data_IF_260825338989
#
_entry.id   IF_260825338989
#
_cell.length_a   1.000
_cell.length_b   1.000
_cell.length_c   1.000
_cell.angle_alpha   90.00
_cell.angle_beta   90.00
_cell.angle_gamma   90.00
#
_symmetry.space_group_name_H-M   'P 1'
#
loop_
_entity.id
_entity.type
_entity.pdbx_description
1 polymer ?
#
# COMPACT_ATOMS: atom_id res chain seq x y z
N UNK A 1 13.64 45.77 -3.61
CA UNK A 1 13.16 46.59 -1.98
C UNK A 1 11.74 46.50 -2.40
N UNK A 2 11.25 46.07 -1.11
CA UNK A 2 9.48 46.78 -0.82
C UNK A 2 8.34 46.83 -1.59
N UNK A 3 7.37 45.66 -1.76
CA UNK A 3 5.59 45.76 -1.31
C UNK A 3 5.18 45.55 -0.52
N UNK A 4 4.20 46.44 -0.02
CA UNK A 4 3.86 45.72 1.58
C UNK A 4 2.77 45.31 0.61
N UNK A 5 1.92 44.78 1.85
CA UNK A 5 0.55 43.84 1.58
C UNK A 5 -0.87 44.63 1.66
N UNK A 6 -2.16 43.90 0.95
CA UNK A 6 -3.22 43.90 1.51
C UNK A 6 -4.21 43.42 2.01
N UNK A 7 -4.21 42.57 2.56
CA UNK A 7 -4.99 41.97 3.43
C UNK A 7 -6.89 42.21 2.97
N UNK A 8 -7.63 40.94 2.38
CA UNK A 8 -9.04 41.50 2.78
C UNK A 8 -9.12 40.32 3.28
N UNK A 9 -9.75 40.43 4.72
CA UNK A 9 -11.12 39.69 5.12
C UNK A 9 -12.25 40.22 5.12
N UNK A 10 -13.30 39.24 4.41
CA UNK A 10 -14.54 39.02 4.24
C UNK A 10 -15.19 38.68 5.69
N UNK A 11 -15.65 38.99 6.58
CA UNK A 11 -16.88 38.70 7.74
C UNK A 11 -17.99 39.43 7.32
N UNK A 12 -19.01 38.24 7.07
CA UNK A 12 -20.47 38.62 7.24
C UNK A 12 -21.28 37.31 8.06
N UNK A 13 -21.49 37.39 9.11
CA UNK A 13 -22.60 37.81 10.01
C UNK A 13 -23.77 37.41 9.63
N UNK A 14 -23.94 36.59 10.74
CA UNK A 14 -25.50 35.94 11.53
C UNK A 14 -26.76 35.26 10.37
N UNK A 15 -26.82 33.83 10.64
CA UNK A 15 -27.77 33.28 10.58
C UNK A 15 -27.48 31.42 10.18
N UNK A 16 -27.57 30.73 11.08
CA UNK A 16 -28.31 29.53 11.21
C UNK A 16 -28.14 28.59 9.66
N UNK A 17 -27.07 28.20 10.10
CA UNK A 17 -26.83 26.25 9.48
C UNK A 17 -28.29 25.41 9.59
N UNK A 18 -29.16 25.36 8.72
CA UNK A 18 -29.94 24.53 8.56
C UNK A 18 -29.17 23.16 6.82
N UNK A 19 -29.09 21.99 7.92
CA UNK A 19 -28.63 20.92 7.37
C UNK A 19 -30.28 20.41 6.50
N UNK A 20 -29.92 20.63 4.93
CA UNK A 20 -30.73 19.76 4.35
C UNK A 20 -30.63 18.53 4.37
N UNK A 21 -31.89 17.57 4.67
CA UNK A 21 -31.79 16.32 4.54
C UNK A 21 -32.43 15.90 3.00
N UNK A 22 -31.44 15.96 2.06
CA UNK A 22 -32.00 15.70 0.72
C UNK A 22 -31.66 14.29 0.34
N UNK A 23 -32.27 12.67 0.57
CA UNK A 23 -32.08 11.78 0.35
C UNK A 23 -32.76 11.33 -1.22
N UNK A 24 -31.60 11.68 -2.20
CA UNK A 24 -32.32 11.12 -3.59
C UNK A 24 -32.51 9.41 -3.45
N UNK A 25 -34.01 9.15 -3.45
CA UNK A 25 -34.08 7.48 -3.67
C UNK A 25 -33.33 6.78 -4.45
N UNK A 26 -33.24 5.68 -4.50
CA UNK A 26 -32.65 4.62 -5.44
C UNK A 26 -33.80 4.08 -6.52
N UNK A 27 -33.57 4.73 -7.41
CA UNK A 27 -34.20 4.03 -8.52
C UNK A 27 -33.13 4.03 -10.03
N UNK A 28 -32.86 3.19 -10.49
CA UNK A 28 -32.39 2.96 -11.95
C UNK A 28 -30.99 2.62 -12.30
N UNK A 29 -29.96 2.28 -11.47
CA UNK A 29 -28.79 1.79 -11.64
C UNK A 29 -29.30 0.08 -12.47
N UNK A 30 -29.53 -0.47 -13.23
CA UNK A 30 -29.51 -1.80 -13.34
C UNK A 30 -28.06 -1.96 -14.47
N UNK A 31 -26.79 -1.65 -13.61
CA UNK A 31 -25.46 -1.61 -14.65
C UNK A 31 -25.32 -3.45 -14.92
N UNK A 32 -25.57 -3.22 -16.03
CA UNK A 32 -24.48 -4.25 -17.38
C UNK A 32 -23.58 -4.86 -16.66
N UNK A 33 -23.07 -5.81 -16.22
CA UNK A 33 -21.73 -6.45 -15.69
C UNK A 33 -21.30 -6.91 -16.94
N UNK A 34 -20.48 -5.92 -17.82
CA UNK A 34 -19.34 -5.61 -19.00
C UNK A 34 -18.64 -5.10 -18.64
N UNK A 35 -17.50 -5.50 -18.35
CA UNK A 35 -15.80 -4.54 -18.90
C UNK A 35 -16.00 -3.39 -17.57
N UNK A 36 -14.62 -4.32 -17.34
CA UNK A 36 -14.13 -3.17 -16.30
C UNK A 36 -14.25 -2.04 -15.29
N UNK A 37 -14.73 -1.93 -14.01
CA UNK A 37 -14.51 -1.40 -13.32
C UNK A 37 -13.51 -0.19 -12.49
N UNK A 38 -13.12 1.11 -12.16
CA UNK A 38 -12.24 1.50 -12.13
C UNK A 38 -11.17 1.03 -10.93
N UNK A 39 -10.06 -0.08 -11.60
CA UNK A 39 -9.29 -0.82 -10.94
C UNK A 39 -8.70 -0.20 -9.42
N UNK A 40 -9.35 -0.18 -8.38
CA UNK A 40 -8.56 -0.19 -7.21
C UNK A 40 -7.17 -0.66 -7.33
N UNK A 41 -6.07 0.48 -7.46
CA UNK A 41 -4.54 0.02 -7.89
C UNK A 41 -4.52 -0.64 -6.31
N UNK A 42 -4.61 -1.42 -6.38
CA UNK A 42 -4.10 -2.81 -5.24
C UNK A 42 -2.73 -2.54 -4.49
N UNK A 43 -2.03 -2.28 -5.21
CA UNK A 43 -0.62 -1.82 -4.95
C UNK A 43 -0.87 -0.75 -4.12
N UNK A 44 -1.22 0.65 -4.92
CA UNK A 44 -1.39 1.62 -4.04
C UNK A 44 -2.34 1.11 -3.04
N UNK A 45 -3.05 0.79 -2.59
CA UNK A 45 -4.39 0.36 -1.39
C UNK A 45 -3.31 -0.11 -0.60
N UNK A 46 -2.52 -0.58 -0.80
CA UNK A 46 -1.25 -1.79 0.47
C UNK A 46 -0.80 -0.64 1.16
N UNK A 47 0.12 0.18 -0.24
CA UNK A 47 0.90 1.51 1.00
C UNK A 47 -0.02 2.59 1.57
N UNK A 48 -1.26 2.56 1.17
CA UNK A 48 -2.15 4.04 1.47
C UNK A 48 -2.21 2.94 3.15
N UNK A 49 -2.68 1.42 3.00
CA UNK A 49 -2.72 1.01 4.36
C UNK A 49 -2.09 0.98 5.19
N UNK A 50 -0.87 0.56 4.75
CA UNK A 50 0.15 0.75 5.65
C UNK A 50 0.81 1.90 6.47
N UNK A 51 0.59 3.04 5.56
CA UNK A 51 0.57 4.42 5.73
C UNK A 51 -0.60 4.87 6.78
N UNK A 52 -1.36 4.08 6.87
CA UNK A 52 -2.71 4.64 7.61
C UNK A 52 -2.16 3.99 9.29
N UNK A 53 -2.20 2.64 9.01
CA UNK A 53 -1.70 2.45 10.61
C UNK A 53 -0.13 2.44 10.71
N UNK A 54 0.55 2.74 10.61
CA UNK A 54 1.47 3.87 11.16
C UNK A 54 2.42 3.25 11.80
N UNK A 55 2.37 1.88 12.33
CA UNK A 55 2.82 1.66 13.46
C UNK A 55 2.89 -0.30 13.44
N UNK A 56 3.49 -0.89 13.33
CA UNK A 56 3.60 -2.41 13.10
C UNK A 56 4.67 -2.39 14.19
N UNK A 57 3.94 -3.90 15.31
CA UNK A 57 4.69 -4.23 16.36
C UNK A 57 5.72 -5.11 16.02
N UNK A 58 5.60 -5.82 14.55
CA UNK A 58 6.41 -7.04 14.52
C UNK A 58 7.84 -6.24 13.99
N UNK A 59 7.81 -4.71 13.93
CA UNK A 59 9.11 -4.31 13.03
C UNK A 59 9.84 -3.46 14.28
N UNK A 60 9.02 -3.56 15.72
CA UNK A 60 9.74 -2.97 16.67
C UNK A 60 11.17 -3.19 17.08
N UNK A 61 11.62 -3.72 16.56
CA UNK A 61 13.09 -4.29 16.17
C UNK A 61 14.11 -3.67 15.30
N UNK A 62 13.77 -3.23 14.51
CA UNK A 62 14.06 -2.72 12.99
C UNK A 62 13.91 -1.40 13.08
N UNK A 63 15.09 -0.85 12.54
CA UNK A 63 15.08 0.52 11.52
C UNK A 63 16.13 0.71 10.81
N UNK A 64 15.06 1.56 9.00
CA UNK A 64 15.96 1.26 8.06
C UNK A 64 15.13 1.93 7.06
N UNK A 65 15.16 1.90 6.18
CA UNK A 65 14.84 2.78 4.82
C UNK A 65 14.69 1.44 3.82
N UNK A 66 13.17 1.63 3.04
CA UNK A 66 12.70 0.29 1.65
C UNK A 66 12.93 1.64 0.93
N UNK A 67 12.54 1.11 -0.26
CA UNK A 67 12.52 1.45 -1.81
C UNK A 67 12.09 0.47 -2.12
N UNK A 68 10.48 0.43 -2.64
CA UNK A 68 9.61 -0.46 -3.69
C UNK A 68 9.57 0.07 -4.96
N UNK A 69 10.21 -0.46 -5.92
CA UNK A 69 10.71 -0.29 -7.36
C UNK A 69 9.38 -1.33 -8.53
N UNK A 70 8.20 -0.58 -8.42
CA UNK A 70 7.11 -1.85 -9.13
C UNK A 70 6.97 -1.21 -10.60
N UNK A 71 7.14 -1.97 -11.27
CA UNK A 71 7.25 -1.90 -12.73
C UNK A 71 5.68 -1.67 -13.02
N UNK A 72 5.36 -0.20 -13.68
CA UNK A 72 3.88 -0.17 -14.26
C UNK A 72 3.09 0.17 -13.42
N UNK A 73 3.83 0.65 -11.89
CA UNK A 73 3.02 1.30 -10.59
C UNK A 73 3.56 2.41 -9.98
N UNK A 74 5.14 2.24 -10.58
CA UNK A 74 6.09 3.44 -9.54
C UNK A 74 6.67 2.94 -8.63
N UNK A 75 7.52 4.16 -8.01
CA UNK A 75 8.17 4.04 -6.69
C UNK A 75 7.79 4.24 -5.80
N UNK A 76 8.02 3.54 -4.40
CA UNK A 76 7.29 3.74 -3.48
C UNK A 76 8.94 4.06 -2.19
N UNK A 77 8.51 4.70 -1.11
CA UNK A 77 9.55 4.57 0.06
C UNK A 77 8.88 4.36 1.22
N UNK A 78 9.58 3.05 1.81
CA UNK A 78 9.21 3.29 3.49
C UNK A 78 10.15 3.28 4.50
N UNK A 79 9.93 4.21 5.30
CA UNK A 79 10.91 4.22 6.84
C UNK A 79 10.33 3.55 8.09
N UNK A 80 10.67 2.38 8.00
CA UNK A 80 10.90 2.16 9.50
C UNK A 80 11.55 2.39 10.53
N UNK A 81 11.24 2.90 11.41
CA UNK A 81 12.27 3.10 12.60
C UNK A 81 11.37 2.66 14.31
N UNK A 82 11.91 1.60 14.67
CA UNK A 82 11.43 0.76 16.11
C UNK A 82 9.60 0.75 15.83
N UNK A 83 9.23 0.08 15.19
CA UNK A 83 7.73 -0.26 14.59
C UNK A 83 7.02 1.07 13.93
N UNK A 84 7.37 2.31 13.77
CA UNK A 84 6.69 3.29 13.35
C UNK A 84 6.93 3.29 11.84
N UNK A 85 6.06 3.29 10.78
CA UNK A 85 6.29 3.14 9.39
C UNK A 85 5.64 4.23 9.03
N UNK A 86 7.05 4.65 8.23
CA UNK A 86 6.11 6.45 7.22
C UNK A 86 6.41 5.91 5.62
N UNK A 87 5.03 6.02 4.96
CA UNK A 87 5.36 5.90 3.36
C UNK A 87 5.60 7.17 2.81
N UNK A 88 6.46 7.30 2.04
CA UNK A 88 6.10 8.33 0.84
C UNK A 88 6.28 8.08 -0.63
N UNK A 89 6.44 9.03 -1.35
CA UNK A 89 6.68 8.74 -2.82
C UNK A 89 8.36 9.37 -3.29
N UNK A 90 9.04 9.80 -2.01
CA UNK A 90 10.30 9.94 -2.21
C UNK A 90 11.52 8.92 -2.95
N UNK A 91 12.29 9.40 -3.27
CA UNK A 91 13.21 8.77 -3.89
C UNK A 91 14.47 8.62 -3.79
N UNK A 92 14.84 9.04 -2.79
CA UNK A 92 16.08 9.54 -1.71
C UNK A 92 16.73 7.90 -1.56
N UNK A 93 18.46 7.41 -1.55
CA UNK A 93 19.16 6.36 -1.20
C UNK A 93 18.33 6.06 -0.27
N UNK A 94 17.96 4.20 -0.23
CA UNK A 94 17.04 3.23 0.68
C UNK A 94 18.89 2.18 0.57
N UNK A 95 18.13 1.71 2.44
CA UNK A 95 19.09 0.87 2.87
C UNK A 95 18.50 -0.53 2.65
N UNK A 96 17.56 -0.54 1.94
CA UNK A 96 17.06 -1.85 1.02
C UNK A 96 16.16 -1.47 -0.17
N UNK A 97 16.39 -1.86 -1.41
CA UNK A 97 15.57 -1.76 -2.64
C UNK A 97 15.20 -3.01 -2.84
N UNK A 98 13.66 -3.01 -3.16
CA UNK A 98 12.88 -3.83 -3.71
C UNK A 98 12.63 -4.07 -5.23
N UNK A 99 12.84 -4.69 -6.42
CA UNK A 99 12.47 -4.57 -7.64
C UNK A 99 11.33 -5.52 -7.92
N UNK A 100 10.56 -5.48 -8.42
CA UNK A 100 9.21 -6.50 -9.23
C UNK A 100 7.94 -5.79 -10.15
N UNK A 101 7.84 -6.50 -11.00
CA UNK A 101 6.54 -6.31 -11.48
C UNK A 101 5.20 -5.85 -10.87
N UNK A 102 4.70 -5.29 -11.22
CA UNK A 102 3.34 -4.80 -10.43
C UNK A 102 2.19 -6.55 -10.84
N UNK A 103 2.69 -6.99 -11.20
CA UNK A 103 1.36 -8.34 -11.69
C UNK A 103 1.92 -9.18 -10.23
N UNK A 104 2.89 -9.43 -9.85
CA UNK A 104 3.89 -9.78 -9.20
C UNK A 104 3.70 -9.53 -7.87
N UNK A 105 3.85 -8.38 -7.48
CA UNK A 105 3.41 -7.10 -6.20
C UNK A 105 1.75 -7.84 -6.07
N UNK A 106 0.80 -7.25 -6.76
CA UNK A 106 -0.61 -7.83 -6.58
C UNK A 106 -0.67 -9.08 -6.16
N UNK A 107 -0.06 -10.11 -6.60
CA UNK A 107 -0.03 -11.76 -6.30
C UNK A 107 0.57 -11.60 -4.65
N UNK A 108 1.76 -10.72 -4.51
CA UNK A 108 2.04 -10.70 -3.02
C UNK A 108 0.82 -10.45 -2.35
N UNK A 109 0.53 -8.91 -2.56
CA UNK A 109 -0.69 -7.81 -1.66
C UNK A 109 -1.65 -9.30 -1.77
N UNK A 110 -2.19 -9.79 -2.08
CA UNK A 110 -3.65 -10.98 -1.86
C UNK A 110 -2.71 -11.81 -1.31
N UNK A 111 -1.65 -12.50 -1.11
CA UNK A 111 -1.23 -14.05 -0.67
C UNK A 111 -1.01 -14.41 -1.14
N UNK A 112 -1.39 -14.46 -2.98
CA UNK A 112 -1.39 -15.57 -4.04
C UNK A 112 0.18 -16.21 -4.17
N UNK A 113 1.08 -15.30 -4.05
CA UNK A 113 2.80 -15.87 -3.96
C UNK A 113 3.51 -15.46 -3.19
N UNK A 114 4.52 -15.90 -2.91
CA UNK A 114 5.42 -15.42 -1.74
C UNK A 114 6.36 -15.02 -2.24
N UNK A 115 7.04 -13.96 -1.54
CA UNK A 115 8.22 -12.59 -1.94
C UNK A 115 9.73 -13.36 -2.12
N UNK A 116 9.69 -14.89 -1.35
CA UNK A 116 10.64 -15.45 -0.73
C UNK A 116 10.91 -16.40 -2.30
N UNK A 117 9.53 -16.64 -2.86
CA UNK A 117 9.93 -17.61 -3.74
C UNK A 117 10.00 -16.56 -5.13
N UNK A 118 9.45 -15.74 -5.26
CA UNK A 118 9.89 -14.46 -6.60
C UNK A 118 11.37 -14.45 -6.25
N UNK A 119 12.15 -13.95 -5.37
CA UNK A 119 13.39 -13.36 -4.93
C UNK A 119 14.13 -14.98 -5.66
N UNK A 120 14.03 -16.04 -5.13
CA UNK A 120 14.52 -17.11 -5.94
C UNK A 120 14.22 -17.97 -6.84
N UNK A 121 13.15 -17.53 -7.35
CA UNK A 121 12.68 -17.34 -8.84
C UNK A 121 13.63 -16.29 -10.15
N UNK A 122 14.31 -15.33 -8.91
CA UNK A 122 15.18 -14.16 -10.18
C UNK A 122 14.04 -13.45 -10.53
N UNK A 123 12.34 -13.44 -10.02
CA UNK A 123 11.76 -12.14 -10.69
C UNK A 123 11.76 -11.33 -9.78
N UNK A 124 12.00 -11.23 -8.47
CA UNK A 124 12.40 -10.30 -7.69
C UNK A 124 13.55 -9.62 -7.14
N UNK A 125 14.04 -8.67 -7.24
CA UNK A 125 15.69 -8.02 -6.74
C UNK A 125 15.81 -7.85 -5.28
N UNK A 126 16.28 -8.18 -4.34
CA UNK A 126 16.42 -7.30 -3.51
C UNK A 126 17.93 -6.65 -3.44
N UNK A 127 18.13 -5.62 -2.83
CA UNK A 127 19.56 -5.27 -3.10
C UNK A 127 19.51 -4.33 -1.45
N UNK A 128 20.98 -4.49 -1.06
CA UNK A 128 21.33 -3.67 0.56
C UNK A 128 20.95 -4.83 1.22
N UNK A 129 20.08 -3.76 2.56
CA UNK A 129 19.82 -4.69 3.89
C UNK A 129 18.56 -6.11 3.73
N UNK A 130 19.25 -7.17 3.47
CA UNK A 130 18.08 -8.66 3.65
C UNK A 130 17.92 -8.76 4.48
N UNK A 131 18.02 -8.32 6.04
CA UNK A 131 17.04 -8.71 7.16
C UNK A 131 16.11 -7.39 7.39
N UNK A 132 16.43 -6.65 6.59
CA UNK A 132 14.69 -5.69 6.73
C UNK A 132 13.92 -6.37 5.74
N UNK A 133 14.48 -6.75 4.91
CA UNK A 133 13.64 -7.42 3.41
C UNK A 133 13.02 -8.33 4.30
N UNK A 134 13.51 -9.23 5.08
CA UNK A 134 13.02 -10.32 5.52
C UNK A 134 11.62 -9.67 6.58
N UNK A 135 12.63 -9.12 7.40
CA UNK A 135 11.37 -8.01 8.59
C UNK A 135 10.02 -7.65 7.88
N UNK A 136 10.46 -6.87 6.78
CA UNK A 136 9.00 -6.84 5.86
C UNK A 136 8.32 -7.54 5.16
N UNK A 137 8.87 -8.33 4.83
CA UNK A 137 8.01 -9.24 4.20
C UNK A 137 7.15 -10.03 4.85
N UNK A 138 6.97 -9.99 6.16
CA UNK A 138 6.08 -10.46 7.24
C UNK A 138 4.91 -9.26 7.60
N UNK A 139 4.96 -8.68 6.26
CA UNK A 139 3.76 -7.68 6.26
C UNK A 139 3.06 -7.76 5.38
N UNK A 140 2.81 -9.11 4.25
CA UNK A 140 2.83 -9.72 3.50
C UNK A 140 1.68 -11.14 4.15
N UNK A 141 0.30 -10.99 3.59
CA UNK A 141 -0.20 -12.38 4.14
C UNK A 141 0.36 -13.01 3.76
N UNK A 142 0.73 -14.41 4.42
CA UNK A 142 0.81 -15.62 4.59
C UNK A 142 0.46 -16.36 3.15
N UNK A 143 1.19 -17.24 2.10
CA UNK A 143 -0.07 -18.14 1.30
C UNK A 143 -0.06 -19.29 1.95
N UNK A 144 0.36 -19.89 3.24
CA UNK A 144 -0.41 -21.03 3.68
C UNK A 144 -1.45 -20.47 4.67
N UNK A 145 -2.11 -19.37 4.72
CA UNK A 145 -3.36 -19.00 5.34
C UNK A 145 -4.56 -19.59 3.74
N UNK A 146 -3.85 -20.08 2.87
CA UNK A 146 -4.65 -20.16 1.75
C UNK A 146 -4.72 -21.88 1.33
N UNK A 147 -3.43 -22.47 2.48
CA UNK A 147 -3.35 -24.08 1.83
C UNK A 147 -4.19 -24.60 3.00
N UNK A 148 -5.74 -25.00 2.70
CA UNK A 148 -5.96 -26.48 2.74
C UNK A 148 -7.35 -26.73 2.48
N UNK A 149 -6.90 -27.39 1.10
CA UNK A 149 -7.85 -28.10 0.19
C UNK A 149 -7.07 -28.58 -1.06
N UNK A 150 -5.77 -29.21 -0.91
CA UNK A 150 -5.00 -29.49 -1.64
C UNK A 150 -4.17 -31.35 -0.90
N UNK A 151 -5.14 -32.46 -0.67
CA UNK A 151 -4.28 -33.59 -1.26
C UNK A 151 -3.51 -34.77 0.49
N UNK A 152 -4.84 -34.63 0.67
CA UNK A 152 -4.23 -36.40 1.73
C UNK A 152 -4.62 -37.13 0.92
N UNK A 153 -3.55 -37.46 -0.05
CA UNK A 153 -3.74 -39.18 -0.82
C UNK A 153 -2.94 -39.85 0.42
N UNK A 154 -3.25 -39.89 1.81
CA UNK A 154 -2.40 -41.07 2.02
C UNK A 154 -1.87 -42.39 0.78
N UNK A 155 -0.90 -42.83 0.34
CA UNK A 155 -0.18 -43.72 -0.04
C UNK A 155 0.33 -44.42 1.38
N UNK A 156 -0.58 -45.41 1.92
CA UNK A 156 -0.18 -46.70 1.69
C UNK A 156 -1.02 -47.55 2.97
#
# INVERSE_FOLDING_TARGET
MRRPGVLRRFYAAGGRYRYSTESPALSGWTLNLHGGGPMIDTTQAFFAQLAERGYEPLLHSVTGTIRWDIEDAGSWFVAVNNGSLTVSRDTVGADCALACSREDFDRMVVGKQNPTTLFMQGKMKITGNLGLAQMFQRLFPDESLFGTAQGKKERQ
#
